data_IF_095078755753
#
_entry.id   IF_095078755753
#
_cell.length_a   1.000
_cell.length_b   1.000
_cell.length_c   1.000
_cell.angle_alpha   90.00
_cell.angle_beta   90.00
_cell.angle_gamma   90.00
#
_symmetry.space_group_name_H-M   'P 1'
#
loop_
_entity.id
_entity.type
_entity.pdbx_description
1 polymer ?
#
# COMPACT_ATOMS: atom_id res chain seq x y z
N UNK A 1 4.49 -21.56 -19.03
CA UNK A 1 4.79 -20.52 -17.82
C UNK A 1 3.36 -19.64 -17.90
N UNK A 2 2.86 -20.46 -17.09
CA UNK A 2 1.34 -20.40 -16.68
C UNK A 2 0.79 -19.75 -15.52
N UNK A 3 2.17 -19.60 -14.47
CA UNK A 3 1.34 -18.70 -13.58
C UNK A 3 1.54 -17.63 -13.42
N UNK A 4 1.35 -16.56 -14.34
CA UNK A 4 1.11 -15.12 -14.21
C UNK A 4 -0.60 -14.66 -14.07
N UNK A 5 -1.66 -15.27 -14.70
CA UNK A 5 -2.78 -14.96 -14.67
C UNK A 5 -3.60 -15.20 -13.87
N UNK A 6 -3.04 -16.03 -12.89
CA UNK A 6 -3.75 -16.86 -11.90
C UNK A 6 -3.74 -15.21 -11.01
N UNK A 7 -2.28 -15.07 -10.35
CA UNK A 7 -2.14 -13.86 -9.46
C UNK A 7 -3.09 -12.70 -9.92
N UNK A 8 -3.12 -11.87 -11.02
CA UNK A 8 -3.85 -11.01 -11.68
C UNK A 8 -5.45 -11.41 -10.94
N UNK A 9 -5.84 -11.91 -10.95
CA UNK A 9 -7.05 -12.42 -10.35
C UNK A 9 -7.33 -12.64 -8.87
N UNK A 10 -6.29 -12.39 -8.35
CA UNK A 10 -6.43 -12.78 -6.54
C UNK A 10 -6.67 -11.07 -5.99
N UNK A 11 -7.51 -11.30 -4.70
CA UNK A 11 -7.56 -10.05 -4.23
C UNK A 11 -6.36 -9.63 -3.61
N UNK A 12 -7.03 -8.18 -3.22
CA UNK A 12 -5.30 -7.29 -2.72
C UNK A 12 -4.87 -7.87 -1.39
N UNK A 13 -6.02 -8.87 -0.36
CA UNK A 13 -5.72 -9.49 0.79
C UNK A 13 -4.68 -10.54 0.33
N UNK A 14 -5.05 -11.35 -0.35
CA UNK A 14 -4.04 -12.50 -0.72
C UNK A 14 -2.50 -12.52 -1.16
N UNK A 15 -2.96 -10.87 -1.82
CA UNK A 15 -1.62 -10.56 -2.58
C UNK A 15 -0.76 -10.21 -1.58
N UNK A 16 -1.19 -9.34 -0.99
CA UNK A 16 -0.56 -8.86 0.43
C UNK A 16 0.49 -10.35 1.50
N UNK A 17 -0.68 -10.89 0.72
CA UNK A 17 -0.20 -12.35 2.23
C UNK A 17 0.95 -13.25 1.39
N UNK A 18 0.73 -13.42 -0.32
CA UNK A 18 1.71 -13.51 -1.22
C UNK A 18 3.30 -13.23 -0.56
N UNK A 19 3.14 -11.06 -0.90
CA UNK A 19 4.05 -10.38 -0.70
C UNK A 19 4.89 -10.87 0.84
N UNK A 20 3.79 -10.76 1.76
CA UNK A 20 4.70 -10.98 3.11
C UNK A 20 5.55 -12.26 3.17
N UNK A 21 5.17 -13.30 2.54
CA UNK A 21 5.58 -14.94 2.84
C UNK A 21 6.89 -14.89 1.21
N UNK A 22 7.14 -13.49 0.85
CA UNK A 22 8.00 -13.25 0.19
C UNK A 22 8.14 -14.60 -1.34
N UNK A 23 6.82 -14.23 -1.84
CA UNK A 23 6.93 -15.35 -2.96
C UNK A 23 7.05 -14.95 -3.80
N UNK A 24 8.18 -15.59 -4.69
CA UNK A 24 9.15 -15.06 -5.97
C UNK A 24 8.27 -15.29 -7.03
N UNK A 25 7.39 -15.44 -7.05
CA UNK A 25 6.49 -15.06 -8.15
C UNK A 25 6.30 -13.92 -8.43
N UNK A 26 6.41 -12.98 -7.34
CA UNK A 26 5.82 -11.73 -7.37
C UNK A 26 7.13 -10.68 -7.51
N UNK A 27 7.58 -9.96 -8.42
CA UNK A 27 8.21 -9.01 -9.01
C UNK A 27 8.15 -7.33 -8.73
N UNK A 28 7.19 -7.56 -9.11
CA UNK A 28 6.41 -6.06 -8.78
C UNK A 28 4.56 -5.99 -9.11
N UNK A 29 4.18 -5.38 -8.70
CA UNK A 29 2.70 -5.12 -8.13
C UNK A 29 1.72 -4.92 -9.46
N UNK A 30 2.79 -4.93 -10.28
CA UNK A 30 1.48 -3.98 -11.67
C UNK A 30 0.68 -5.24 -12.31
N UNK A 31 -0.26 -4.48 -12.75
CA UNK A 31 -1.20 -5.71 -13.28
C UNK A 31 -1.95 -6.59 -12.63
N UNK A 32 -1.42 -6.82 -10.84
CA UNK A 32 -2.14 -7.46 -10.17
C UNK A 32 -3.27 -6.73 -9.24
N UNK A 33 -4.20 -7.56 -8.88
CA UNK A 33 -5.39 -7.57 -8.48
C UNK A 33 -6.62 -6.67 -9.88
N UNK A 34 -6.31 -7.28 -10.86
CA UNK A 34 -6.76 -6.72 -11.83
C UNK A 34 -8.43 -6.49 -11.43
N UNK A 35 -9.10 -4.79 -11.88
CA UNK A 35 -10.60 -5.19 -11.65
C UNK A 35 -10.82 -4.98 -10.26
N UNK A 36 -9.78 -4.89 -9.18
CA UNK A 36 -10.23 -4.82 -7.85
C UNK A 36 -9.63 -4.09 -6.89
N UNK A 37 -9.06 -2.74 -6.96
CA UNK A 37 -8.60 -1.64 -6.47
C UNK A 37 -7.62 -0.77 -6.82
N UNK A 38 -7.34 0.33 -6.32
CA UNK A 38 -6.64 1.34 -6.37
C UNK A 38 -5.28 0.39 -5.54
N UNK A 39 -3.94 0.98 -5.92
CA UNK A 39 -2.52 1.03 -5.01
C UNK A 39 -1.96 2.24 -4.88
N UNK A 40 -1.41 2.37 -3.35
CA UNK A 40 -1.14 3.64 -3.48
C UNK A 40 0.65 3.44 -2.80
N UNK A 41 1.35 5.31 -2.55
CA UNK A 41 1.91 5.04 -2.15
C UNK A 41 2.30 4.95 -0.73
N UNK A 42 3.41 4.93 -0.50
CA UNK A 42 3.64 5.27 1.34
C UNK A 42 5.09 6.05 1.44
N UNK A 43 4.90 6.65 2.29
CA UNK A 43 5.68 7.39 2.91
C UNK A 43 6.39 7.07 4.89
N UNK A 44 7.11 6.80 4.76
CA UNK A 44 7.49 6.35 6.36
C UNK A 44 8.12 7.84 7.05
N UNK A 45 7.91 8.49 8.03
CA UNK A 45 8.97 9.37 8.40
C UNK A 45 8.97 9.25 10.27
N UNK A 46 10.36 9.73 10.41
CA UNK A 46 9.65 10.08 11.87
C UNK A 46 8.79 11.07 12.24
N UNK A 47 8.55 10.82 13.94
CA UNK A 47 7.51 11.09 14.32
C UNK A 47 7.40 12.61 14.77
N UNK A 48 8.72 13.43 14.92
CA UNK A 48 9.08 14.71 14.77
C UNK A 48 8.88 15.15 13.22
N UNK A 49 9.01 14.79 12.41
CA UNK A 49 8.97 15.31 10.97
C UNK A 49 7.46 15.32 10.70
N UNK A 50 6.68 14.11 11.14
CA UNK A 50 5.45 13.70 10.33
C UNK A 50 4.36 15.28 10.62
N UNK A 51 3.81 15.97 11.08
CA UNK A 51 2.97 16.81 11.29
C UNK A 51 3.51 17.66 9.70
N UNK A 52 5.06 18.11 9.64
CA UNK A 52 5.59 19.41 8.16
C UNK A 52 5.24 18.69 7.13
N UNK A 53 5.27 17.57 7.11
CA UNK A 53 4.85 16.56 5.59
C UNK A 53 3.92 16.59 5.38
N UNK A 54 2.53 16.38 6.44
CA UNK A 54 1.27 16.38 6.35
C UNK A 54 1.03 17.70 5.93
N UNK A 55 1.59 18.53 6.54
CA UNK A 55 1.56 19.50 5.98
C UNK A 55 1.64 20.06 4.61
N UNK A 56 3.01 19.35 3.90
CA UNK A 56 3.57 19.45 2.74
C UNK A 56 2.44 19.10 1.90
N UNK A 57 1.90 17.28 1.97
CA UNK A 57 0.96 16.72 1.55
C UNK A 57 -0.08 17.91 1.06
N UNK A 58 -0.65 18.55 2.55
CA UNK A 58 -1.91 19.13 1.49
C UNK A 58 -2.02 20.26 1.18
N UNK A 59 -0.65 21.29 1.56
CA UNK A 59 -0.26 22.17 0.57
C UNK A 59 -0.01 21.90 -1.34
N UNK A 60 0.50 20.80 -1.66
CA UNK A 60 0.62 20.12 -2.74
C UNK A 60 -0.71 18.64 -3.44
N UNK A 61 -1.84 18.87 -2.88
CA UNK A 61 -2.71 18.13 -3.41
C UNK A 61 -3.14 17.10 -4.84
N UNK A 62 -2.90 17.66 -5.60
CA UNK A 62 -2.37 17.19 -6.53
C UNK A 62 -0.89 16.02 -7.24
N UNK A 63 -0.29 16.16 -6.40
CA UNK A 63 0.99 15.75 -6.87
C UNK A 63 1.15 14.57 -5.44
N UNK A 64 0.63 15.29 -4.26
CA UNK A 64 0.69 14.38 -3.15
C UNK A 64 -1.02 14.18 -2.33
N UNK A 65 -1.77 13.44 -3.06
CA UNK A 65 -3.07 13.05 -2.76
C UNK A 65 -2.79 12.37 -0.95
N UNK A 66 -2.91 13.19 -0.12
CA UNK A 66 -2.97 12.12 1.00
C UNK A 66 -4.63 11.35 1.11
N UNK A 67 -3.82 10.11 1.11
CA UNK A 67 -4.84 8.95 1.38
C UNK A 67 -5.55 8.91 3.13
N UNK A 68 -4.16 8.57 3.64
CA UNK A 68 -4.34 8.26 5.14
C UNK A 68 -3.23 8.96 5.87
N UNK A 69 -3.02 9.22 7.21
CA UNK A 69 -2.31 9.17 7.85
C UNK A 69 -2.37 8.27 9.47
N UNK A 70 -1.64 7.59 8.93
CA UNK A 70 -1.37 6.80 10.51
C UNK A 70 -0.98 7.19 11.79
N UNK A 71 -1.64 6.80 13.41
CA UNK A 71 -0.47 6.87 13.68
C UNK A 71 0.54 6.66 14.64
N UNK A 72 1.41 7.55 15.23
CA UNK A 72 2.76 7.08 15.08
C UNK A 72 3.33 5.28 15.76
N UNK A 73 3.89 4.91 15.07
CA UNK A 73 3.90 3.18 15.41
C UNK A 73 2.60 2.77 15.02
N UNK A 74 1.74 3.01 13.98
CA UNK A 74 0.99 2.20 14.11
C UNK A 74 0.80 2.19 12.29
N UNK A 75 0.82 0.23 12.37
CA UNK A 75 1.52 -0.45 10.78
C UNK A 75 0.09 -0.82 9.87
N UNK A 76 -0.86 -0.69 10.47
CA UNK A 76 -2.48 -1.39 10.33
C UNK A 76 -2.86 0.17 9.11
N UNK A 77 -4.12 -0.23 8.46
CA UNK A 77 -4.44 1.44 7.93
C UNK A 77 -5.96 0.62 7.38
N UNK A 78 -6.42 0.42 8.69
CA UNK A 78 -8.41 0.19 8.41
C UNK A 78 -8.99 0.67 7.42
N UNK A 79 -9.16 2.34 7.39
CA UNK A 79 -9.99 2.73 5.94
C UNK A 79 -9.75 2.17 4.50
N UNK A 80 -8.26 2.12 4.54
CA UNK A 80 -8.38 2.10 3.30
C UNK A 80 -7.78 0.31 3.05
N UNK A 81 -7.30 -0.60 3.66
CA UNK A 81 -7.09 -2.15 4.03
C UNK A 81 -7.41 -2.71 4.89
N UNK A 82 -8.47 -3.75 4.88
CA UNK A 82 -8.50 -4.58 6.25
C UNK A 82 -6.63 -5.89 6.04
N UNK A 83 -6.69 -5.51 7.41
CA UNK A 83 -5.54 -6.69 7.86
C UNK A 83 -4.22 -5.92 7.38
N UNK A 84 -3.97 -4.99 6.82
CA UNK A 84 -2.64 -4.07 6.24
C UNK A 84 -1.68 -4.34 7.39
N UNK A 85 -0.22 -4.25 6.81
CA UNK A 85 0.59 -4.36 8.04
C UNK A 85 1.78 -3.85 6.97
N UNK A 86 1.84 -2.47 7.01
CA UNK A 86 2.82 -1.93 6.06
C UNK A 86 4.47 -2.30 6.39
N UNK A 87 4.65 -3.57 7.05
CA UNK A 87 6.23 -3.70 7.18
C UNK A 87 6.23 -4.96 6.47
#
# INVERSE_FOLDING_TARGET
MAVSDHLKLLGPADLRLLIRNEDSRITNTSGLANGKKRQANVVIVPKHLAKDFEVFCRSNPAPLPLLYCSQPGETSCPPLAKDADIR
#
